data_IF_664374086536
#
_entry.id   IF_664374086536
#
_cell.length_a   1.000
_cell.length_b   1.000
_cell.length_c   1.000
_cell.angle_alpha   90.00
_cell.angle_beta   90.00
_cell.angle_gamma   90.00
#
_symmetry.space_group_name_H-M   'P 1'
#
loop_
_entity.id
_entity.type
_entity.pdbx_description
1 polymer ?
#
# COMPACT_ATOMS: atom_id res chain seq x y z
N UNK A 1 -13.69 -16.01 -15.99
CA UNK A 1 -14.25 -14.59 -14.95
C UNK A 1 -13.16 -14.44 -13.73
N UNK A 2 -12.41 -13.00 -14.04
CA UNK A 2 -11.98 -12.21 -13.25
C UNK A 2 -11.61 -11.31 -13.80
N UNK A 3 -11.89 -10.77 -15.00
CA UNK A 3 -11.47 -9.69 -15.95
C UNK A 3 -12.40 -8.34 -14.99
N UNK A 4 -11.34 -7.31 -14.89
CA UNK A 4 -12.05 -5.98 -14.14
C UNK A 4 -12.66 -5.92 -12.51
N UNK A 5 -11.86 -5.28 -11.73
CA UNK A 5 -12.40 -5.08 -10.74
C UNK A 5 -11.22 -4.28 -10.34
N UNK A 6 -11.05 -2.77 -10.49
CA UNK A 6 -10.50 -1.42 -9.63
C UNK A 6 -9.50 -1.68 -8.87
N UNK A 7 -8.24 -0.60 -9.99
CA UNK A 7 -7.01 0.29 -9.06
C UNK A 7 -6.24 0.04 -8.13
N UNK A 8 -5.05 -0.18 -8.78
CA UNK A 8 -3.47 0.48 -8.03
C UNK A 8 -3.57 1.00 -6.66
N UNK A 9 -3.11 0.54 -5.41
CA UNK A 9 -2.80 1.86 -4.42
C UNK A 9 -1.66 2.93 -4.83
N UNK A 10 -0.91 3.33 -3.84
CA UNK A 10 -0.18 4.74 -3.89
C UNK A 10 -1.14 5.87 -3.91
N UNK A 11 -2.17 5.80 -2.87
CA UNK A 11 -2.60 6.89 -2.76
C UNK A 11 -2.48 6.85 -1.04
N UNK A 12 -1.80 7.22 -0.21
CA UNK A 12 -1.96 7.83 0.97
C UNK A 12 -3.02 9.06 1.17
N UNK A 13 -4.01 8.76 1.40
CA UNK A 13 -5.55 9.93 1.04
C UNK A 13 -4.88 11.16 2.21
N UNK A 14 -4.00 11.70 1.19
CA UNK A 14 -2.89 13.07 1.59
C UNK A 14 -3.22 14.21 1.72
N UNK A 15 -4.48 14.47 0.85
CA UNK A 15 -5.33 15.66 0.48
C UNK A 15 -6.01 15.91 2.38
N UNK A 16 -6.57 15.06 2.89
CA UNK A 16 -7.30 14.92 4.21
C UNK A 16 -6.57 15.10 5.20
N UNK A 17 -5.46 13.89 5.50
CA UNK A 17 -4.53 13.65 5.84
C UNK A 17 -3.22 14.66 6.72
N UNK A 18 -3.21 15.68 5.67
CA UNK A 18 -2.15 16.65 5.56
C UNK A 18 -2.88 17.92 5.19
N UNK A 19 -3.67 18.98 5.86
CA UNK A 19 -4.46 19.78 5.85
C UNK A 19 -3.57 21.01 5.04
N UNK A 20 -2.21 21.37 4.97
CA UNK A 20 -1.40 22.13 4.82
C UNK A 20 -0.73 22.15 3.12
N UNK A 21 -0.94 20.81 2.69
CA UNK A 21 -0.58 20.41 1.45
C UNK A 21 -0.93 20.82 -0.12
N UNK A 22 -0.55 21.68 -0.89
CA UNK A 22 -1.13 21.99 -1.92
C UNK A 22 -1.68 20.93 -3.17
N UNK A 23 -2.66 21.21 -3.95
CA UNK A 23 -3.27 20.23 -4.77
C UNK A 23 -2.18 19.44 -5.42
N UNK A 24 -1.08 20.11 -6.00
CA UNK A 24 0.15 19.88 -7.05
C UNK A 24 1.03 19.03 -6.51
N UNK A 25 1.37 19.35 -4.92
CA UNK A 25 2.33 18.97 -4.41
C UNK A 25 1.59 17.10 -4.05
N UNK A 26 0.10 16.90 -3.39
CA UNK A 26 -0.60 15.38 -3.40
C UNK A 26 -0.36 15.15 -4.80
N UNK A 27 -0.45 15.37 -6.16
CA UNK A 27 -0.23 14.94 -7.14
C UNK A 27 0.97 13.92 -7.31
N UNK A 28 2.03 14.87 -7.12
CA UNK A 28 3.26 14.68 -6.94
C UNK A 28 3.73 13.35 -6.36
N UNK A 29 2.76 13.38 -5.10
CA UNK A 29 3.23 12.22 -4.04
C UNK A 29 2.62 10.99 -5.02
N UNK A 30 1.35 11.16 -5.15
CA UNK A 30 0.37 10.08 -5.94
C UNK A 30 1.44 9.43 -6.95
N UNK A 31 1.57 10.03 -7.93
CA UNK A 31 2.22 9.47 -9.23
C UNK A 31 3.89 9.17 -8.83
N UNK A 32 4.68 9.47 -7.57
CA UNK A 32 5.71 8.88 -7.18
C UNK A 32 5.20 7.11 -6.62
N UNK A 33 4.59 7.57 -5.78
CA UNK A 33 4.04 6.38 -4.58
C UNK A 33 3.70 5.27 -6.19
N UNK A 34 2.81 5.68 -6.74
CA UNK A 34 2.79 4.60 -8.14
C UNK A 34 3.45 3.65 -8.89
N UNK A 35 4.65 4.53 -9.02
CA UNK A 35 6.02 4.21 -9.91
C UNK A 35 6.59 3.50 -8.95
N UNK A 36 6.88 3.50 -7.37
CA UNK A 36 6.93 2.76 -6.71
C UNK A 36 6.50 1.49 -6.11
N UNK A 37 5.18 1.23 -6.46
CA UNK A 37 4.23 -0.02 -6.34
C UNK A 37 4.66 -0.50 -7.69
N UNK A 38 4.99 0.22 -9.29
CA UNK A 38 4.97 -0.78 -10.16
C UNK A 38 6.53 -1.18 -10.10
N UNK A 39 7.05 -0.92 -9.73
CA UNK A 39 9.02 -0.67 -9.91
C UNK A 39 9.18 -2.04 -8.60
N UNK A 40 8.60 -1.97 -7.30
CA UNK A 40 9.16 -2.53 -6.45
C UNK A 40 8.22 -3.89 -5.64
N UNK A 41 6.75 -3.52 -6.30
CA UNK A 41 5.61 -4.19 -5.61
C UNK A 41 6.26 -5.81 -5.28
N UNK A 42 6.60 -6.44 -5.98
CA UNK A 42 7.04 -7.60 -5.47
C UNK A 42 7.54 -7.96 -4.56
N UNK A 43 8.70 -6.63 -3.55
CA UNK A 43 9.28 -7.10 -2.48
C UNK A 43 8.46 -6.40 -1.17
N UNK A 44 7.29 -5.81 -1.36
CA UNK A 44 6.32 -5.85 -0.61
C UNK A 44 5.20 -7.32 0.00
N UNK A 45 5.39 -7.22 1.39
CA UNK A 45 4.74 -8.37 2.20
C UNK A 45 3.53 -7.61 2.35
N UNK A 46 2.84 -6.82 2.43
CA UNK A 46 1.37 -6.51 2.14
C UNK A 46 1.33 -5.04 1.63
N UNK A 47 -0.05 -4.60 1.04
CA UNK A 47 -0.51 -3.02 0.81
C UNK A 47 -1.75 -2.71 1.05
N UNK A 48 -1.62 -1.54 1.41
CA UNK A 48 -2.59 -0.97 2.99
C UNK A 48 -3.38 0.07 2.71
N UNK A 49 -4.57 -0.04 2.56
CA UNK A 49 -5.83 0.83 1.92
C UNK A 49 -6.63 1.70 3.25
N UNK A 50 -6.94 2.87 3.31
CA UNK A 50 -8.02 3.42 4.03
C UNK A 50 -8.17 4.57 3.78
N UNK A 51 -9.09 5.37 4.37
CA UNK A 51 -9.93 6.80 4.04
C UNK A 51 -9.09 7.32 5.01
N UNK A 52 -9.70 7.22 6.48
CA UNK A 52 -8.65 8.08 7.47
C UNK A 52 -6.95 7.59 7.73
N UNK A 53 -6.47 8.08 8.31
CA UNK A 53 -4.95 8.01 9.04
C UNK A 53 -5.16 6.78 9.80
N UNK A 54 -6.47 6.72 10.88
CA UNK A 54 -6.33 6.02 11.55
C UNK A 54 -6.76 4.54 10.86
N UNK A 55 -7.62 4.38 9.68
CA UNK A 55 -7.97 3.40 9.29
C UNK A 55 -6.77 2.73 8.93
N UNK A 56 -5.79 3.29 8.26
CA UNK A 56 -4.37 3.15 7.83
C UNK A 56 -3.67 2.37 9.01
N UNK A 57 -3.28 3.10 9.77
CA UNK A 57 -2.91 2.87 11.00
C UNK A 57 -3.03 1.39 11.84
N UNK A 58 -4.41 1.59 11.69
CA UNK A 58 -4.91 -0.30 12.14
C UNK A 58 -4.82 -0.96 11.25
N UNK A 59 -4.97 -0.74 10.34
CA UNK A 59 -4.49 -1.78 9.35
C UNK A 59 -3.70 -2.12 9.17
N UNK A 60 -2.62 -1.24 9.11
CA UNK A 60 -1.01 -1.47 9.48
C UNK A 60 -0.77 -2.35 10.84
N UNK A 61 -0.98 -2.08 11.72
CA UNK A 61 -1.06 -2.62 12.89
C UNK A 61 -0.98 -4.25 12.55
N UNK A 62 -2.59 -4.68 11.86
CA UNK A 62 -2.97 -5.96 11.52
C UNK A 62 -1.60 -6.63 10.83
N UNK A 63 -1.68 -6.08 9.07
CA UNK A 63 -0.53 -7.22 9.14
C UNK A 63 0.47 -6.72 9.56
N UNK A 64 1.49 -6.51 10.41
CA UNK A 64 2.39 -6.81 11.69
C UNK A 64 1.87 -7.67 12.42
N UNK A 65 1.00 -7.94 12.76
CA UNK A 65 0.38 -8.85 13.98
C UNK A 65 0.04 -10.49 12.64
N UNK A 66 -0.14 -9.91 11.85
CA UNK A 66 -0.63 -11.81 11.39
C UNK A 66 0.88 -11.84 10.44
N UNK A 67 1.92 -11.26 9.92
CA UNK A 67 3.15 -11.22 9.69
C UNK A 67 4.31 -11.73 10.65
N UNK A 68 3.90 -11.04 12.23
CA UNK A 68 5.11 -11.67 12.64
C UNK A 68 5.14 -13.04 13.63
N UNK A 69 3.92 -13.90 13.19
CA UNK A 69 3.90 -14.92 14.38
C UNK A 69 5.23 -16.08 13.74
N UNK A 70 5.55 -16.92 14.76
CA UNK A 70 6.50 -17.98 14.39
C UNK A 70 7.02 -18.81 13.20
N UNK A 71 5.95 -18.77 12.30
CA UNK A 71 5.64 -19.33 11.19
C UNK A 71 5.15 -18.00 10.20
N UNK A 72 5.87 -17.71 8.86
CA UNK A 72 6.16 -17.09 7.52
C UNK A 72 6.30 -17.70 6.49
N UNK A 73 5.51 -16.87 5.30
CA UNK A 73 5.30 -17.03 4.16
C UNK A 73 7.16 -16.46 3.34
N UNK A 74 7.83 -17.64 3.12
CA UNK A 74 8.84 -16.71 2.09
C UNK A 74 9.10 -17.04 0.89
N UNK A 75 9.41 -16.49 -0.32
CA UNK A 75 9.40 -17.15 -1.97
C UNK A 75 10.10 -18.00 -1.97
N UNK A 76 9.42 -19.31 -2.45
CA UNK A 76 10.15 -20.27 -2.99
C UNK A 76 11.06 -19.94 -4.08
N UNK A 77 12.08 -20.96 -3.69
CA UNK A 77 13.12 -21.00 -5.26
C UNK A 77 12.59 -21.69 -6.33
N UNK A 78 11.56 -22.47 -6.55
CA UNK A 78 11.15 -23.13 -7.31
C UNK A 78 10.17 -22.43 -8.31
N UNK A 79 10.64 -22.73 -9.77
CA UNK A 79 9.52 -22.22 -10.74
C UNK A 79 8.48 -22.85 -10.64
N UNK A 80 7.68 -22.41 -11.26
CA UNK A 80 6.20 -22.26 -11.63
C UNK A 80 5.81 -22.83 -12.76
#
# INVERSE_FOLDING_TARGET
>A
MLGQLNKSLAAVTFREMNKRLTEEQAKKTYDRAIKLEQEFGEYFTAIVQGDTLEDIYNQCKLVIEEQSGPFIWIPSKEKL
#
